data_IF_392656312461
#
_entry.id   IF_392656312461
#
_cell.length_a   1.000
_cell.length_b   1.000
_cell.length_c   1.000
_cell.angle_alpha   90.00
_cell.angle_beta   90.00
_cell.angle_gamma   90.00
#
_symmetry.space_group_name_H-M   'P 1'
#
loop_
_entity.id
_entity.type
_entity.pdbx_description
1 polymer ?
#
# COMPACT_ATOMS: atom_id res chain seq x y z
N UNK A 1 -29.03 22.38 9.38
CA UNK A 1 -28.86 22.14 7.45
C UNK A 1 -29.90 21.47 7.51
N UNK A 2 -31.25 21.78 6.49
CA UNK A 2 -32.40 20.68 6.36
C UNK A 2 -32.39 19.89 5.21
N UNK A 3 -32.19 18.33 5.39
CA UNK A 3 -31.84 17.14 4.51
C UNK A 3 -32.75 17.06 3.65
N UNK A 4 -34.32 17.73 4.37
CA UNK A 4 -35.27 17.29 3.01
C UNK A 4 -34.90 18.34 1.63
N UNK A 5 -34.42 19.81 2.29
CA UNK A 5 -33.86 20.69 0.95
C UNK A 5 -33.07 20.41 0.27
N UNK A 6 -32.45 19.34 0.09
CA UNK A 6 -31.29 18.87 -0.41
C UNK A 6 -32.00 18.63 -1.83
N UNK A 7 -31.18 19.41 -3.19
CA UNK A 7 -31.96 19.52 -4.69
C UNK A 7 -30.18 18.35 -5.19
N UNK A 8 -31.01 17.81 -6.07
CA UNK A 8 -30.34 16.65 -6.72
C UNK A 8 -29.83 17.13 -7.95
N UNK A 9 -28.58 17.06 -8.35
CA UNK A 9 -28.26 17.75 -9.20
C UNK A 9 -26.37 17.39 -9.04
N UNK A 10 -25.87 17.89 -9.97
CA UNK A 10 -24.23 17.88 -10.04
C UNK A 10 -23.62 19.35 -9.63
N UNK A 11 -22.44 19.09 -8.63
CA UNK A 11 -21.78 20.64 -7.97
C UNK A 11 -20.49 20.75 -8.56
N UNK A 12 -19.84 21.75 -8.96
CA UNK A 12 -18.39 21.53 -9.05
C UNK A 12 -18.10 22.47 -7.70
N UNK A 13 -17.23 21.89 -7.22
CA UNK A 13 -16.18 22.94 -6.11
C UNK A 13 -14.68 23.34 -6.32
N UNK A 14 -14.77 24.51 -6.51
CA UNK A 14 -13.61 25.16 -7.07
C UNK A 14 -12.74 25.74 -6.11
N UNK A 15 -11.41 25.41 -5.85
CA UNK A 15 -10.81 25.83 -5.37
C UNK A 15 -10.06 27.22 -5.56
N UNK A 16 -10.06 28.63 -4.97
CA UNK A 16 -9.29 29.91 -5.77
C UNK A 16 -8.26 30.60 -5.29
N UNK A 17 -8.03 31.60 -5.56
CA UNK A 17 -6.95 32.28 -5.01
C UNK A 17 -5.44 31.49 -4.23
N UNK A 18 -5.14 30.72 -5.46
CA UNK A 18 -4.12 29.67 -5.12
C UNK A 18 -2.40 30.60 -4.03
N UNK A 19 -2.41 30.30 -2.81
CA UNK A 19 -1.22 30.30 -1.55
C UNK A 19 -0.02 29.91 -1.67
N UNK A 20 1.21 30.84 -2.27
CA UNK A 20 2.59 30.21 -2.75
C UNK A 20 3.26 30.07 -1.87
N UNK A 21 4.26 29.36 -1.55
CA UNK A 21 5.32 29.19 -0.93
C UNK A 21 6.75 28.41 -1.46
N UNK A 22 7.71 29.43 -2.22
CA UNK A 22 8.62 28.93 -2.66
C UNK A 22 8.25 28.12 -4.19
N UNK A 23 6.84 29.11 -4.94
CA UNK A 23 6.62 28.10 -6.07
C UNK A 23 5.69 27.18 -6.02
N UNK A 24 5.32 26.34 -5.12
CA UNK A 24 4.58 25.49 -4.80
C UNK A 24 3.22 26.35 -3.99
N UNK A 25 2.06 25.76 -4.38
CA UNK A 25 0.69 25.60 -4.08
C UNK A 25 0.68 25.33 -2.58
N UNK A 26 0.69 25.99 -1.67
CA UNK A 26 0.44 25.29 -0.35
C UNK A 26 -0.78 24.93 0.65
N UNK A 27 -2.28 26.02 -0.31
CA UNK A 27 -2.96 26.47 0.06
C UNK A 27 -4.30 27.46 -0.73
N UNK A 28 -5.27 27.95 -0.22
CA UNK A 28 -6.34 28.78 -1.14
C UNK A 28 -7.27 29.80 -0.20
N UNK A 29 -7.01 30.76 -0.74
CA UNK A 29 -7.42 31.83 -0.60
C UNK A 29 -9.11 31.80 -0.20
N UNK A 30 -9.65 31.24 -1.48
CA UNK A 30 -11.30 31.21 -1.69
C UNK A 30 -11.58 30.20 -2.36
N UNK A 31 -13.15 29.71 -1.92
CA UNK A 31 -13.58 28.21 -3.01
C UNK A 31 -15.02 28.87 -3.03
N UNK A 32 -15.67 28.39 -4.46
CA UNK A 32 -16.84 28.36 -4.89
C UNK A 32 -17.26 26.92 -5.20
N UNK A 33 -18.68 26.87 -4.82
CA UNK A 33 -19.44 25.63 -5.64
C UNK A 33 -20.44 26.34 -6.35
N UNK A 34 -20.15 25.91 -7.42
CA UNK A 34 -21.06 26.50 -9.32
C UNK A 34 -22.36 24.75 -8.88
N UNK A 35 -23.57 25.03 -9.41
CA UNK A 35 -24.45 24.32 -9.86
C UNK A 35 -24.11 23.64 -11.16
N UNK A 36 -23.71 22.76 -12.00
CA UNK A 36 -22.74 22.39 -13.34
C UNK A 36 -24.07 23.03 -14.36
N UNK A 37 -25.16 22.40 -14.25
CA UNK A 37 -26.82 22.38 -14.88
C UNK A 37 -26.73 23.80 -14.94
N UNK A 38 -27.18 24.73 -14.19
CA UNK A 38 -27.26 26.05 -14.25
C UNK A 38 -25.84 27.07 -14.60
N UNK A 39 -24.70 26.29 -13.98
CA UNK A 39 -23.72 27.41 -14.28
C UNK A 39 -23.67 28.21 -13.34
N UNK A 40 -24.78 28.56 -12.37
CA UNK A 40 -24.71 29.54 -10.74
C UNK A 40 -24.15 29.27 -9.96
N UNK A 41 -23.11 30.30 -9.02
CA UNK A 41 -22.64 30.06 -7.95
C UNK A 41 -23.67 29.81 -6.68
N UNK A 42 -24.05 29.00 -6.20
CA UNK A 42 -24.57 28.50 -5.20
C UNK A 42 -23.69 29.04 -4.22
N UNK A 43 -22.83 28.58 -3.53
CA UNK A 43 -22.34 29.19 -2.02
C UNK A 43 -20.39 29.98 -3.01
N UNK A 44 -19.85 30.20 -1.68
CA UNK A 44 -18.86 30.66 -1.89
C UNK A 44 -17.90 31.19 -1.06
N UNK A 45 -16.91 31.10 -0.32
CA UNK A 45 -16.54 31.71 0.65
C UNK A 45 -14.75 32.51 0.26
N UNK A 46 -14.42 33.84 0.51
CA UNK A 46 -13.25 34.75 0.63
C UNK A 46 -12.14 34.17 1.54
N UNK A 47 -12.70 32.88 2.29
CA UNK A 47 -11.77 32.77 3.36
C UNK A 47 -10.39 31.79 3.22
N UNK A 48 -9.34 31.94 3.48
CA UNK A 48 -8.28 30.70 3.08
C UNK A 48 -8.96 29.56 3.73
N UNK A 49 -8.63 28.47 3.65
CA UNK A 49 -8.59 26.80 3.95
C UNK A 49 -7.85 26.51 4.87
N UNK A 50 -6.55 27.49 5.07
CA UNK A 50 -5.84 27.24 6.30
C UNK A 50 -6.22 26.77 7.50
N UNK A 51 -7.20 27.51 7.91
CA UNK A 51 -8.04 27.31 9.58
C UNK A 51 -9.02 26.54 9.37
N UNK A 52 -9.21 26.35 8.08
CA UNK A 52 -10.47 25.54 8.25
C UNK A 52 -11.92 26.55 8.07
N UNK A 53 -12.86 26.32 7.55
CA UNK A 53 -14.51 27.24 7.52
C UNK A 53 -15.73 26.16 7.18
N UNK A 54 -16.88 26.23 7.82
CA UNK A 54 -18.04 25.68 7.63
C UNK A 54 -18.92 26.56 7.31
N UNK A 55 -19.32 26.51 6.26
CA UNK A 55 -20.35 27.54 5.70
C UNK A 55 -22.11 26.29 5.46
N UNK A 56 -23.31 26.93 5.63
CA UNK A 56 -24.02 26.10 5.84
C UNK A 56 -24.75 26.82 4.54
N UNK A 57 -25.27 25.84 3.64
CA UNK A 57 -26.10 26.43 2.40
C UNK A 57 -27.41 25.66 2.56
N UNK A 58 -28.04 26.93 3.27
CA UNK A 58 -29.66 26.15 3.99
C UNK A 58 -30.47 26.40 2.60
N UNK A 59 -30.16 26.98 1.57
CA UNK A 59 -31.34 27.55 0.33
C UNK A 59 -31.19 25.45 -0.91
N UNK A 60 -29.88 24.74 -0.62
CA UNK A 60 -29.82 23.32 -0.87
C UNK A 60 -29.87 22.83 0.17
N UNK A 61 -29.70 22.94 1.20
CA UNK A 61 -29.99 21.50 2.20
C UNK A 61 -28.35 21.09 2.42
N UNK A 62 -27.49 22.03 2.36
CA UNK A 62 -26.04 21.53 2.04
C UNK A 62 -25.02 22.30 3.21
N UNK A 63 -24.11 21.73 4.05
CA UNK A 63 -23.06 22.32 4.24
C UNK A 63 -21.60 21.89 3.82
N UNK A 64 -20.90 22.88 3.51
CA UNK A 64 -19.51 22.81 2.82
C UNK A 64 -18.36 22.98 4.57
N UNK A 65 -17.69 21.68 4.61
CA UNK A 65 -16.46 21.98 5.78
C UNK A 65 -15.62 21.89 4.77
N UNK A 66 -14.66 22.74 5.22
CA UNK A 66 -13.40 22.63 4.66
C UNK A 66 -12.09 23.07 4.97
N UNK A 67 -11.13 22.43 4.92
CA UNK A 67 -9.99 22.67 5.48
C UNK A 67 -8.78 21.96 4.87
N UNK A 68 -7.38 22.60 4.70
CA UNK A 68 -6.26 22.29 3.89
C UNK A 68 -5.85 20.90 4.83
N UNK A 69 -6.10 19.98 3.97
CA UNK A 69 -5.28 18.65 4.03
C UNK A 69 -3.61 18.87 4.69
N UNK A 70 -3.21 17.88 5.64
CA UNK A 70 -2.21 18.01 6.34
C UNK A 70 -1.57 16.30 6.05
N UNK A 71 0.01 16.39 5.38
CA UNK A 71 0.97 15.09 4.82
C UNK A 71 0.46 14.52 6.26
N UNK A 72 0.99 12.82 5.95
CA UNK A 72 0.95 11.90 7.08
C UNK A 72 2.37 12.00 7.54
N UNK A 73 2.61 11.71 8.92
CA UNK A 73 3.98 12.58 9.75
C UNK A 73 4.36 13.76 9.72
N UNK A 74 3.54 14.77 9.74
CA UNK A 74 3.72 16.36 9.20
C UNK A 74 4.03 16.84 10.89
N UNK A 75 2.94 16.41 11.77
CA UNK A 75 2.78 16.76 13.32
C UNK A 75 2.54 15.57 13.93
N UNK A 76 2.34 14.48 14.31
CA UNK A 76 1.88 13.23 14.72
C UNK A 76 1.55 13.42 15.93
N UNK A 77 2.15 14.30 17.14
CA UNK A 77 2.21 14.76 18.28
C UNK A 77 0.50 15.51 18.31
N UNK A 78 0.44 16.59 17.35
CA UNK A 78 -0.70 17.25 17.67
C UNK A 78 -1.61 16.95 16.65
N UNK A 79 -1.66 16.15 15.35
CA UNK A 79 -2.45 15.71 14.10
C UNK A 79 -3.20 13.91 15.06
N UNK A 80 -3.93 14.12 15.86
CA UNK A 80 -4.22 12.86 16.59
C UNK A 80 -4.80 11.60 15.77
N UNK A 81 -5.13 11.89 14.70
CA UNK A 81 -4.96 10.33 13.44
C UNK A 81 -3.43 10.50 12.48
N UNK A 82 -2.67 11.13 12.59
CA UNK A 82 -1.49 11.43 11.98
C UNK A 82 -1.61 11.36 10.69
N UNK A 83 -2.61 11.78 10.19
CA UNK A 83 -2.91 12.02 8.32
C UNK A 83 -3.70 10.81 8.45
N UNK A 84 -3.92 9.54 9.18
CA UNK A 84 -4.77 8.78 8.42
C UNK A 84 -6.30 8.81 8.73
N UNK A 85 -7.04 8.57 7.74
CA UNK A 85 -8.14 9.27 7.86
C UNK A 85 -9.35 7.78 7.87
N UNK A 86 -8.84 6.66 7.26
CA UNK A 86 -9.77 5.42 7.42
C UNK A 86 -9.09 4.37 6.43
N UNK A 87 -8.82 2.58 7.08
CA UNK A 87 -8.64 1.77 6.11
C UNK A 87 -10.75 0.74 5.90
N UNK A 88 -10.49 0.43 4.88
CA UNK A 88 -11.84 -0.19 5.04
C UNK A 88 -11.62 -1.48 3.83
N UNK A 89 -12.44 -2.30 4.14
CA UNK A 89 -12.63 -4.25 2.69
C UNK A 89 -14.13 -4.05 2.70
N UNK A 90 -14.38 -3.60 1.59
CA UNK A 90 -15.79 -3.56 1.33
C UNK A 90 -16.37 -4.72 0.29
N UNK A 91 -16.59 -5.64 0.64
CA UNK A 91 -17.14 -6.96 -0.39
C UNK A 91 -18.49 -6.76 -1.22
N UNK A 92 -17.97 -7.75 -2.55
CA UNK A 92 -19.21 -7.94 -3.37
C UNK A 92 -20.43 -8.68 -2.94
N UNK A 93 -20.64 -9.15 -1.94
CA UNK A 93 -21.36 -10.04 -1.25
C UNK A 93 -20.74 -10.13 0.52
N UNK A 94 -21.51 -8.82 1.19
CA UNK A 94 -21.09 -8.44 2.58
C UNK A 94 -21.12 -9.42 3.59
N UNK A 95 -21.78 -11.17 3.13
CA UNK A 95 -22.01 -11.77 3.96
C UNK A 95 -21.16 -12.76 3.46
N UNK A 96 -19.85 -12.57 3.05
CA UNK A 96 -18.98 -13.95 2.05
C UNK A 96 -17.22 -12.81 2.19
N UNK A 97 -17.43 -12.71 3.70
CA UNK A 97 -15.88 -11.94 3.63
C UNK A 97 -15.14 -12.96 3.81
N UNK A 98 -14.36 -13.43 2.67
CA UNK A 98 -13.90 -14.55 2.20
C UNK A 98 -11.93 -14.06 2.36
N UNK A 99 -12.45 -12.74 2.41
CA UNK A 99 -10.35 -12.25 2.44
C UNK A 99 -9.98 -11.74 4.14
N UNK A 100 -9.17 -11.88 4.36
CA UNK A 100 -8.87 -11.06 6.47
C UNK A 100 -7.58 -11.11 5.66
N UNK A 101 -6.50 -10.32 6.72
CA UNK A 101 -5.16 -9.99 6.66
C UNK A 101 -4.75 -10.84 8.40
N UNK A 102 -3.30 -10.94 8.35
CA UNK A 102 -2.48 -11.13 9.40
C UNK A 102 -2.33 -9.63 10.07
N UNK A 103 -3.15 -9.36 11.42
CA UNK A 103 -3.46 -8.71 12.19
C UNK A 103 -2.26 -7.63 13.18
N UNK A 104 -1.51 -6.71 12.88
CA UNK A 104 -0.15 -6.69 13.87
C UNK A 104 -0.50 -6.83 15.63
N UNK A 105 0.37 -7.10 16.09
CA UNK A 105 0.76 -7.09 17.15
C UNK A 105 1.95 -6.77 18.26
N UNK A 106 2.08 -6.08 18.59
CA UNK A 106 3.56 -5.91 19.46
C UNK A 106 3.61 -7.51 20.35
N UNK A 107 5.12 -7.07 19.70
CA UNK A 107 6.20 -8.18 20.86
C UNK A 107 6.93 -7.49 21.23
N UNK A 108 7.03 -7.12 22.59
CA UNK A 108 7.67 -6.20 23.81
C UNK A 108 8.93 -8.11 24.31
N UNK A 109 8.83 -9.03 23.96
CA UNK A 109 8.93 -10.16 24.57
C UNK A 109 9.99 -11.15 23.85
N UNK A 110 9.42 -11.36 22.14
CA UNK A 110 9.89 -12.46 21.70
C UNK A 110 8.90 -13.31 21.02
N UNK A 111 7.52 -13.11 21.95
CA UNK A 111 6.97 -14.52 21.69
C UNK A 111 5.56 -14.71 20.16
N UNK A 112 5.94 -13.53 19.57
CA UNK A 112 4.77 -13.34 18.47
C UNK A 112 5.85 -12.21 17.20
N UNK A 113 6.99 -12.70 17.45
CA UNK A 113 7.44 -11.94 16.21
C UNK A 113 7.22 -11.47 14.85
N UNK A 114 6.23 -12.74 14.03
CA UNK A 114 5.93 -12.67 12.95
C UNK A 114 4.82 -12.13 12.48
N UNK A 115 3.75 -11.68 14.02
CA UNK A 115 2.45 -10.99 13.95
C UNK A 115 3.51 -9.39 14.05
N UNK A 116 4.04 -8.83 14.96
CA UNK A 116 5.15 -8.01 15.08
C UNK A 116 5.80 -6.98 13.78
N UNK A 117 4.71 -6.76 12.68
CA UNK A 117 4.88 -6.37 11.52
C UNK A 117 5.01 -5.12 11.35
N UNK A 118 4.25 -4.33 11.82
CA UNK A 118 3.70 -2.87 11.82
C UNK A 118 4.76 -2.56 13.08
N UNK A 119 5.82 -1.54 13.09
CA UNK A 119 6.67 -1.12 14.35
C UNK A 119 6.50 0.60 14.19
N UNK A 120 5.38 0.88 14.22
CA UNK A 120 4.87 2.02 14.88
C UNK A 120 4.83 2.08 16.40
N UNK A 121 4.52 3.40 17.12
CA UNK A 121 4.26 3.64 17.91
C UNK A 121 5.85 4.21 18.63
N UNK A 122 6.12 3.89 19.94
CA UNK A 122 6.85 4.81 20.78
C UNK A 122 7.93 3.14 21.76
N UNK A 123 7.66 2.34 21.69
CA UNK A 123 8.59 0.99 22.20
C UNK A 123 9.37 0.86 21.95
N UNK A 124 10.50 0.76 23.26
CA UNK A 124 11.72 0.99 22.91
C UNK A 124 12.05 -0.34 24.02
N UNK A 125 12.98 -1.35 23.36
CA UNK A 125 13.57 -2.05 24.37
C UNK A 125 15.05 -2.30 24.80
N UNK A 126 15.27 -1.86 25.64
CA UNK A 126 16.22 -1.83 26.39
C UNK A 126 17.88 -2.71 26.08
N UNK A 127 16.86 -4.29 26.00
CA UNK A 127 17.81 -5.35 25.80
C UNK A 127 18.01 -5.48 23.90
N UNK A 128 16.95 -5.28 23.33
CA UNK A 128 17.36 -6.01 22.24
C UNK A 128 16.59 -4.97 21.29
N UNK A 129 17.39 -4.30 20.45
CA UNK A 129 16.20 -3.36 19.52
C UNK A 129 15.73 -3.97 18.45
N UNK A 130 15.31 -5.07 18.12
CA UNK A 130 14.86 -5.72 17.14
C UNK A 130 13.29 -6.16 17.61
N UNK A 131 13.40 -5.75 18.65
CA UNK A 131 11.68 -5.59 19.69
C UNK A 131 11.39 -3.69 19.65
N UNK A 132 12.04 -3.31 19.15
CA UNK A 132 11.65 -1.81 19.22
C UNK A 132 10.96 -1.53 17.98
N UNK A 133 10.11 -0.29 18.33
CA UNK A 133 9.57 0.47 17.03
C UNK A 133 11.06 0.95 16.42
N UNK A 134 10.74 1.31 15.42
CA UNK A 134 11.14 2.73 14.91
C UNK A 134 10.61 3.26 13.88
N UNK A 135 11.20 4.54 13.41
CA UNK A 135 10.59 5.84 12.76
C UNK A 135 9.51 6.31 13.74
N UNK A 136 9.98 6.26 15.23
CA UNK A 136 9.34 6.70 16.53
C UNK A 136 8.55 8.31 15.91
N UNK A 137 9.76 9.24 15.05
CA UNK A 137 8.85 10.50 15.10
C UNK A 137 8.28 10.72 14.26
N UNK A 138 7.81 9.50 13.33
CA UNK A 138 6.76 9.58 12.36
C UNK A 138 5.25 8.88 12.69
N UNK A 139 5.17 8.26 13.98
CA UNK A 139 3.86 7.69 14.01
C UNK A 139 4.21 7.53 15.92
N UNK A 140 4.40 8.26 16.43
CA UNK A 140 4.45 8.05 18.09
C UNK A 140 3.63 7.45 18.57
N UNK A 141 1.97 7.39 18.03
CA UNK A 141 1.13 6.75 18.81
C UNK A 141 0.91 5.60 18.09
N UNK A 142 0.95 5.32 17.72
CA UNK A 142 0.99 4.11 16.34
C UNK A 142 -0.36 3.63 15.73
N UNK A 143 -0.52 5.07 15.18
CA UNK A 143 -1.95 5.11 14.66
C UNK A 143 -2.12 4.36 13.20
N UNK A 144 -0.85 3.85 12.76
CA UNK A 144 -1.06 2.94 11.53
C UNK A 144 -1.10 1.39 11.83
N UNK A 145 -0.97 1.10 13.15
CA UNK A 145 -1.16 -0.31 13.67
C UNK A 145 -2.64 -0.83 13.54
N UNK A 146 -3.68 0.08 13.17
CA UNK A 146 -5.04 0.35 13.23
C UNK A 146 -5.42 0.04 12.02
N UNK A 147 -4.72 0.03 11.15
CA UNK A 147 -5.18 0.54 9.37
C UNK A 147 -5.80 -1.24 9.13
N UNK A 148 -6.99 -1.29 8.84
CA UNK A 148 -8.03 -2.44 8.76
C UNK A 148 -8.09 -3.63 9.54
N UNK A 149 -8.15 -3.36 11.24
CA UNK A 149 -8.16 -4.07 11.87
C UNK A 149 -9.17 -5.22 11.90
N UNK A 150 -8.42 -6.69 11.85
CA UNK A 150 -9.11 -7.68 11.91
C UNK A 150 -8.53 -8.84 12.95
N UNK A 151 -9.27 -9.60 13.29
CA UNK A 151 -8.94 -10.44 14.59
C UNK A 151 -9.18 -12.26 13.68
N UNK A 152 -7.51 -12.20 14.40
CA UNK A 152 -7.36 -13.78 13.34
C UNK A 152 -7.14 -14.98 14.57
N UNK A 153 -7.82 -15.86 14.91
CA UNK A 153 -6.99 -17.24 15.70
C UNK A 153 -6.02 -17.35 15.58
N UNK A 154 -4.76 -18.04 16.30
CA UNK A 154 -3.56 -18.75 16.24
C UNK A 154 -3.23 -19.63 17.00
N UNK A 155 -2.06 -20.09 17.16
CA UNK A 155 -1.99 -21.37 17.96
C UNK A 155 -2.38 -21.43 19.59
N UNK A 156 -2.94 -22.49 20.38
CA UNK A 156 -3.57 -22.89 21.20
C UNK A 156 -5.29 -22.10 21.29
N UNK A 157 -5.54 -21.34 20.03
CA UNK A 157 -6.97 -20.70 20.05
C UNK A 157 -6.78 -19.61 20.89
N UNK A 158 -5.34 -18.62 20.62
CA UNK A 158 -5.55 -17.05 21.04
C UNK A 158 -5.77 -16.19 20.03
N UNK A 159 -6.56 -15.80 20.70
CA UNK A 159 -7.16 -14.11 19.06
C UNK A 159 -6.49 -13.05 19.17
N UNK A 160 -5.80 -13.18 18.31
CA UNK A 160 -4.76 -11.09 18.23
C UNK A 160 -5.73 -10.73 17.45
N UNK A 161 -6.14 -9.24 17.43
CA UNK A 161 -6.64 -7.86 17.13
C UNK A 161 -5.35 -6.86 16.41
N UNK A 162 -5.60 -6.57 15.51
CA UNK A 162 -4.78 -5.00 15.23
C UNK A 162 -4.92 -5.01 13.13
N UNK A 163 -4.31 -4.03 13.06
CA UNK A 163 -3.97 -3.84 11.09
C UNK A 163 -3.38 -4.70 10.68
N UNK A 164 -3.91 -4.69 9.35
CA UNK A 164 -3.65 -6.17 8.54
C UNK A 164 -2.98 -5.44 7.26
N UNK A 165 -2.06 -3.74 6.97
CA UNK A 165 -1.81 -2.91 6.23
C UNK A 165 -1.31 -1.67 7.03
N UNK A 166 -0.20 -1.34 5.95
CA UNK A 166 0.44 -0.30 6.77
C UNK A 166 1.49 0.54 5.79
N UNK A 167 1.71 1.69 5.68
CA UNK A 167 2.81 2.44 4.91
C UNK A 167 3.55 1.27 4.92
N UNK A 168 4.82 1.31 3.49
CA UNK A 168 5.61 0.16 3.79
C UNK A 168 6.80 1.07 4.66
N UNK A 169 6.96 2.06 4.59
CA UNK A 169 8.00 2.73 5.71
C UNK A 169 8.07 2.47 7.29
N UNK A 170 6.76 1.58 7.83
CA UNK A 170 6.67 1.20 9.23
C UNK A 170 6.89 -0.15 9.18
N UNK A 171 6.92 -1.36 7.70
CA UNK A 171 6.75 -1.98 7.66
C UNK A 171 8.49 -2.77 8.25
N UNK A 172 8.20 -4.40 9.24
CA UNK A 172 9.19 -4.89 9.97
C UNK A 172 9.86 -5.10 8.69
N UNK A 173 11.67 -5.06 8.99
CA UNK A 173 12.65 -5.72 7.82
C UNK A 173 13.21 -7.04 8.60
N UNK A 174 12.31 -7.60 9.63
CA UNK A 174 13.18 -8.39 10.70
C UNK A 174 12.49 -10.17 10.23
N UNK A 175 13.16 -10.87 10.31
CA UNK A 175 12.01 -12.46 9.92
C UNK A 175 10.40 -12.48 9.84
N UNK A 176 10.06 -13.10 9.13
CA UNK A 176 8.96 -12.94 8.62
C UNK A 176 8.17 -11.55 7.95
N UNK A 177 8.99 -10.47 8.22
CA UNK A 177 8.03 -8.92 8.09
C UNK A 177 8.23 -9.02 6.44
N UNK A 178 7.29 -8.32 6.27
CA UNK A 178 7.39 -8.07 4.85
C UNK A 178 8.29 -6.52 4.04
N UNK A 179 9.41 -6.12 5.21
CA UNK A 179 10.36 -5.15 4.79
C UNK A 179 11.31 -5.99 3.99
N UNK A 180 12.56 -4.90 2.84
CA UNK A 180 13.37 -5.77 2.69
C UNK A 180 14.91 -5.20 3.44
N UNK A 181 14.69 -4.10 3.77
CA UNK A 181 16.24 -3.15 4.63
C UNK A 181 16.13 -2.15 5.30
N UNK A 182 16.22 -2.28 6.24
CA UNK A 182 16.02 -0.12 7.08
C UNK A 182 16.77 0.75 6.14
N UNK A 183 17.29 0.33 5.16
CA UNK A 183 17.57 1.43 3.94
C UNK A 183 16.41 1.43 3.23
N UNK A 184 16.10 0.59 3.27
CA UNK A 184 14.25 0.97 2.11
C UNK A 184 13.71 1.38 2.44
N UNK A 185 13.25 0.74 3.72
CA UNK A 185 11.92 1.04 4.51
C UNK A 185 12.24 3.09 4.82
N UNK A 186 13.36 2.90 5.35
CA UNK A 186 13.62 4.66 5.78
C UNK A 186 13.71 5.38 4.72
N UNK A 187 14.49 5.38 3.50
CA UNK A 187 13.94 5.91 1.96
C UNK A 187 12.27 6.09 1.73
N UNK A 188 11.49 4.79 1.97
CA UNK A 188 9.89 5.50 1.67
C UNK A 188 9.75 7.09 3.23
N UNK A 189 8.96 7.69 2.28
CA UNK A 189 8.35 8.84 3.21
C UNK A 189 7.02 9.04 3.26
N UNK A 190 6.68 9.54 4.49
CA UNK A 190 5.34 9.33 5.04
C UNK A 190 4.61 10.35 4.52
N UNK A 191 5.58 11.62 3.38
CA UNK A 191 5.17 12.64 2.77
C UNK A 191 4.95 12.23 1.72
N UNK A 192 4.80 10.75 1.04
CA UNK A 192 4.90 10.59 -0.22
C UNK A 192 3.93 9.88 -0.05
N UNK A 193 2.92 9.05 1.05
CA UNK A 193 2.24 8.15 1.26
C UNK A 193 0.82 8.68 0.92
N UNK A 194 0.25 8.18 -0.31
CA UNK A 194 -1.20 8.59 -0.77
C UNK A 194 -2.03 7.80 -0.37
N UNK A 195 -3.32 8.20 -0.55
CA UNK A 195 -4.59 7.06 -0.82
C UNK A 195 -5.03 6.29 -1.68
N UNK A 196 -5.38 5.15 -1.49
CA UNK A 196 -4.93 4.01 -2.51
C UNK A 196 -6.61 2.92 -2.38
N UNK A 197 -6.90 2.70 -3.87
CA UNK A 197 -7.78 1.89 -4.00
C UNK A 197 -7.13 0.66 -4.09
N UNK A 198 -7.27 -1.03 -3.71
CA UNK A 198 -6.97 -2.12 -4.30
C UNK A 198 -8.06 -2.81 -4.69
N UNK A 199 -8.32 -3.42 -5.71
CA UNK A 199 -9.52 -4.23 -6.14
C UNK A 199 -8.90 -5.29 -6.55
N UNK A 200 -9.73 -6.10 -5.94
CA UNK A 200 -9.43 -7.99 -6.53
C UNK A 200 -10.58 -8.19 -7.09
N UNK A 201 -10.50 -8.95 -7.48
CA UNK A 201 -11.79 -9.13 -8.58
C UNK A 201 -11.48 -10.43 -9.87
N UNK A 202 -12.89 -10.79 -10.07
CA UNK A 202 -12.75 -12.13 -10.97
C UNK A 202 -12.46 -12.02 -12.33
N UNK A 203 -12.92 -10.54 -12.75
CA UNK A 203 -12.81 -10.43 -14.05
C UNK A 203 -11.36 -10.06 -14.20
N UNK A 204 -10.74 -11.16 -14.94
CA UNK A 204 -9.75 -11.48 -15.72
C UNK A 204 -9.42 -10.16 -16.49
N UNK A 205 -10.02 -9.52 -16.80
CA UNK A 205 -9.97 -8.28 -17.82
C UNK A 205 -9.28 -7.03 -17.21
N UNK A 206 -9.74 -6.84 -15.82
CA UNK A 206 -9.03 -6.46 -14.94
C UNK A 206 -7.42 -6.62 -14.46
N UNK A 207 -7.39 -7.44 -14.49
CA UNK A 207 -6.17 -8.22 -13.97
C UNK A 207 -4.70 -7.43 -14.19
N UNK A 208 -3.87 -7.25 -13.29
CA UNK A 208 -2.69 -6.51 -13.59
C UNK A 208 -1.53 -7.91 -14.10
N UNK A 209 -0.90 -7.77 -14.74
CA UNK A 209 0.20 -7.86 -14.80
C UNK A 209 1.44 -7.50 -13.96
N UNK A 210 2.12 -8.07 -13.32
CA UNK A 210 2.95 -8.19 -12.24
C UNK A 210 4.06 -8.67 -12.71
N UNK A 211 5.03 -8.35 -11.15
CA UNK A 211 5.94 -9.24 -10.02
C UNK A 211 5.82 -9.73 -9.53
N UNK A 212 6.65 -10.82 -9.22
CA UNK A 212 6.19 -12.21 -8.28
C UNK A 212 7.84 -11.89 -7.20
N UNK A 213 7.78 -11.65 -6.00
CA UNK A 213 9.15 -11.37 -5.35
C UNK A 213 9.33 -12.84 -4.36
N UNK A 214 10.20 -13.14 -4.02
CA UNK A 214 10.69 -13.67 -2.79
C UNK A 214 10.48 -13.85 -1.38
N UNK A 215 9.55 -14.30 -1.05
CA UNK A 215 9.46 -13.65 0.91
C UNK A 215 10.44 -14.86 1.73
N UNK A 216 10.98 -15.72 1.37
CA UNK A 216 11.74 -17.04 2.23
C UNK A 216 12.89 -15.79 2.42
N UNK A 217 12.83 -15.74 4.21
CA UNK A 217 14.37 -14.95 4.60
C UNK A 217 15.72 -15.66 4.86
N UNK A 218 15.57 -17.10 4.27
CA UNK A 218 17.05 -17.69 4.43
C UNK A 218 16.90 -18.11 2.84
N UNK A 219 18.16 -18.01 2.23
CA UNK A 219 18.19 -18.28 0.72
C UNK A 219 18.66 -19.53 0.42
N UNK A 220 19.03 -20.17 1.47
CA UNK A 220 19.51 -21.49 1.43
C UNK A 220 18.34 -22.83 1.34
N UNK A 221 16.80 -22.09 1.61
CA UNK A 221 15.22 -22.41 1.42
C UNK A 221 14.75 -21.91 0.47
N UNK A 222 14.96 -21.02 -0.59
CA UNK A 222 14.52 -20.18 -1.38
C UNK A 222 14.83 -21.00 -2.90
N UNK A 223 13.48 -21.02 -3.24
CA UNK A 223 13.65 -21.76 -5.08
C UNK A 223 14.98 -20.67 -6.02
N UNK A 224 15.81 -21.42 -6.07
CA UNK A 224 17.26 -21.37 -6.75
C UNK A 224 18.38 -20.05 -6.05
N UNK A 225 18.62 -20.18 -4.62
CA UNK A 225 19.15 -19.65 -3.89
C UNK A 225 18.43 -18.08 -4.09
N UNK A 226 17.35 -17.71 -4.13
CA UNK A 226 17.00 -15.80 -4.55
C UNK A 226 17.29 -15.64 -3.03
N UNK A 227 17.10 -14.22 -3.08
CA UNK A 227 17.22 -13.27 -1.62
C UNK A 227 15.94 -13.32 -1.73
N UNK A 228 15.79 -12.62 -0.42
CA UNK A 228 14.20 -11.90 -0.22
C UNK A 228 14.08 -10.67 -0.90
N UNK A 229 12.59 -10.38 -1.32
CA UNK A 229 11.95 -9.23 -2.19
C UNK A 229 12.56 -9.23 -3.79
N UNK A 230 14.04 -10.36 -3.63
CA UNK A 230 14.19 -10.53 -5.43
C UNK A 230 13.04 -11.12 -6.29
N UNK A 231 13.29 -11.23 -7.29
CA UNK A 231 12.81 -11.78 -8.56
C UNK A 231 12.80 -13.17 -8.45
N UNK A 232 11.39 -13.90 -8.60
CA UNK A 232 10.97 -15.17 -8.27
C UNK A 232 12.34 -16.35 -9.73
N UNK A 233 12.71 -16.93 -9.06
CA UNK A 233 13.57 -17.89 -10.04
C UNK A 233 12.45 -19.10 -10.44
N UNK A 234 11.10 -18.62 -11.22
CA UNK A 234 10.82 -19.95 -11.47
C UNK A 234 10.24 -19.01 -12.77
N UNK A 235 9.57 -19.85 -13.78
CA UNK A 235 9.63 -19.40 -15.00
C UNK A 235 7.81 -18.78 -14.95
N UNK A 236 8.10 -17.67 -16.10
CA UNK A 236 6.72 -16.93 -16.27
C UNK A 236 5.44 -17.60 -16.39
N UNK A 237 3.96 -17.09 -15.69
CA UNK A 237 2.88 -17.66 -16.32
C UNK A 237 2.16 -16.56 -16.68
N UNK A 238 1.06 -17.13 -17.91
CA UNK A 238 -0.04 -16.14 -18.21
C UNK A 238 -0.84 -15.98 -17.24
N UNK A 239 -2.22 -14.62 -17.76
CA UNK A 239 -3.30 -15.13 -16.83
C UNK A 239 -3.93 -16.25 -16.65
N UNK A 240 -3.63 -17.27 -17.13
CA UNK A 240 -4.43 -18.61 -17.62
C UNK A 240 -4.07 -19.34 -16.81
N UNK A 241 -2.82 -18.84 -16.27
CA UNK A 241 -1.95 -19.95 -15.14
C UNK A 241 -0.96 -21.29 -16.00
N UNK A 242 -0.84 -20.76 -17.38
CA UNK A 242 0.15 -21.66 -17.91
C UNK A 242 1.79 -20.95 -18.26
N UNK A 243 2.48 -21.48 -18.65
CA UNK A 243 3.65 -20.98 -18.87
C UNK A 243 4.19 -20.13 -20.09
N UNK A 244 4.33 -18.84 -19.78
CA UNK A 244 4.41 -18.30 -21.26
C UNK A 244 5.62 -18.78 -22.43
N UNK A 245 6.86 -19.25 -21.41
CA UNK A 245 7.95 -20.00 -22.19
C UNK A 245 8.81 -18.74 -23.20
N UNK A 246 8.57 -17.63 -23.05
CA UNK A 246 9.62 -16.20 -23.38
C UNK A 246 10.71 -15.90 -22.81
N UNK A 247 11.13 -17.09 -21.74
CA UNK A 247 12.67 -16.62 -21.37
C UNK A 247 12.61 -16.06 -20.25
N UNK A 248 11.38 -15.39 -19.91
CA UNK A 248 11.32 -14.43 -18.84
C UNK A 248 10.53 -15.38 -17.01
N UNK A 249 11.13 -14.85 -16.33
CA UNK A 249 11.18 -15.08 -15.04
C UNK A 249 10.25 -14.44 -13.83
N UNK A 250 9.43 -15.01 -12.85
CA UNK A 250 9.28 -14.02 -12.08
C UNK A 250 7.89 -13.22 -12.52
N UNK A 251 7.44 -13.62 -13.44
CA UNK A 251 6.35 -12.42 -14.32
C UNK A 251 4.58 -13.31 -13.88
N UNK A 252 3.53 -12.92 -13.39
CA UNK A 252 2.23 -12.98 -13.35
C UNK A 252 1.36 -12.30 -13.48
N UNK A 253 -0.08 -12.87 -12.48
CA UNK A 253 -1.40 -11.66 -12.95
C UNK A 253 -1.34 -12.05 -11.56
N UNK A 254 -1.81 -10.35 -10.90
CA UNK A 254 -2.74 -10.69 -9.68
C UNK A 254 -3.98 -9.95 -10.28
N UNK A 255 -4.76 -10.89 -9.22
CA UNK A 255 -5.84 -11.20 -9.58
C UNK A 255 -7.05 -9.56 -9.27
N UNK A 256 -6.50 -8.61 -9.62
CA UNK A 256 -6.67 -7.11 -9.54
C UNK A 256 -5.88 -5.58 -10.04
N UNK A 257 -6.05 -5.12 -9.12
CA UNK A 257 -5.41 -3.06 -9.44
C UNK A 257 -5.30 -2.34 -8.45
N UNK A 258 -4.55 -1.57 -8.75
CA UNK A 258 -4.30 -0.58 -7.36
C UNK A 258 -4.59 0.81 -8.77
N UNK A 259 -5.47 2.07 -7.92
CA UNK A 259 -5.40 3.12 -8.01
C UNK A 259 -4.96 4.35 -7.10
N UNK A 260 -4.25 5.01 -7.38
CA UNK A 260 -3.72 6.18 -6.54
C UNK A 260 -5.27 7.32 -6.38
N UNK A 261 -5.68 7.61 -5.52
CA UNK A 261 -7.02 8.45 -5.51
C UNK A 261 -6.93 9.72 -5.72
N UNK A 262 -5.52 10.36 -5.39
CA UNK A 262 -5.75 11.49 -5.72
C UNK A 262 -5.08 11.96 -6.84
N UNK A 263 -4.78 11.07 -7.75
CA UNK A 263 -4.13 11.32 -9.38
C UNK A 263 -5.16 10.47 -10.22
N UNK A 264 -5.82 9.49 -9.45
CA UNK A 264 -6.57 8.94 -10.63
C UNK A 264 -5.74 7.44 -11.42
N UNK A 265 -4.42 7.24 -11.09
CA UNK A 265 -3.21 6.75 -12.04
C UNK A 265 -3.36 5.70 -11.32
N UNK A 266 -3.63 4.24 -12.38
CA UNK A 266 -3.56 2.77 -12.02
C UNK A 266 -1.56 2.85 -11.38
N UNK A 267 -1.56 2.09 -10.59
CA UNK A 267 -0.43 1.58 -9.91
C UNK A 267 0.41 0.39 -10.18
N UNK A 268 1.65 0.10 -9.96
CA UNK A 268 2.02 -1.18 -10.21
C UNK A 268 1.92 -1.99 -8.83
N UNK A 269 1.57 -3.39 -8.94
CA UNK A 269 1.25 -3.92 -7.65
C UNK A 269 2.38 -5.27 -8.30
N UNK A 270 2.89 -5.11 -6.81
CA UNK A 270 4.05 -6.54 -6.53
C UNK A 270 3.47 -7.31 -5.65
N UNK A 271 3.59 -8.81 -5.63
CA UNK A 271 3.06 -10.11 -4.62
C UNK A 271 4.70 -10.36 -4.48
N UNK A 272 4.20 -10.92 -2.98
CA UNK A 272 5.80 -12.04 -2.77
C UNK A 272 4.91 -13.41 -2.63
N UNK A 273 5.94 -14.14 -2.81
CA UNK A 273 5.21 -15.75 -2.45
C UNK A 273 6.72 -16.21 -1.61
N UNK A 274 6.76 -17.15 -0.31
CA UNK A 274 7.04 -18.23 0.50
C UNK A 274 7.41 -19.29 -0.46
N UNK A 275 9.10 -19.34 -1.43
CA UNK A 275 8.91 -20.74 -1.93
C UNK A 275 9.13 -22.06 -1.32
N UNK A 276 9.59 -22.07 0.34
CA UNK A 276 9.76 -22.51 1.10
C UNK A 276 8.18 -23.53 1.29
N UNK A 277 7.37 -22.35 1.27
CA UNK A 277 6.05 -23.16 2.01
C UNK A 277 4.94 -23.40 0.66
N UNK A 278 5.25 -24.39 0.10
CA UNK A 278 4.68 -25.27 -1.37
C UNK A 278 3.46 -25.41 -0.41
N UNK A 279 3.28 -26.21 0.44
CA UNK A 279 1.70 -26.58 1.14
C UNK A 279 0.80 -24.94 1.36
N UNK A 280 1.31 -24.14 1.49
CA UNK A 280 1.01 -22.76 1.38
C UNK A 280 0.75 -21.96 0.18
N UNK A 281 1.00 -22.19 -0.74
CA UNK A 281 0.74 -22.13 -2.26
C UNK A 281 2.20 -21.73 -2.37
N UNK A 282 3.51 -21.45 -1.52
CA UNK A 282 4.38 -20.14 -2.09
C UNK A 282 5.15 -20.73 -3.13
N UNK A 283 4.69 -21.44 -4.17
CA UNK A 283 6.04 -21.74 -5.32
C UNK A 283 4.97 -22.16 -6.62
N UNK A 284 3.61 -21.07 -6.85
CA UNK A 284 3.20 -21.69 -8.35
C UNK A 284 3.19 -20.25 -8.66
N UNK A 285 3.43 -19.10 -8.08
CA UNK A 285 3.23 -17.62 -8.83
C UNK A 285 1.48 -17.09 -9.35
N UNK A 286 1.25 -17.45 -8.46
CA UNK A 286 -0.25 -17.70 -8.67
C UNK A 286 -0.54 -16.97 -6.89
N UNK A 287 -1.27 -15.41 -7.19
CA UNK A 287 -1.55 -14.58 -5.78
C UNK A 287 -3.13 -15.77 -4.98
N UNK A 288 -2.64 -16.41 -4.24
CA UNK A 288 -3.73 -17.58 -3.58
C UNK A 288 -3.52 -17.49 -1.53
N UNK A 289 -3.21 -16.78 -1.05
CA UNK A 289 -2.47 -16.65 0.20
C UNK A 289 -3.68 -18.16 0.99
N UNK A 290 -3.19 -18.64 2.09
CA UNK A 290 -3.55 -20.03 2.43
C UNK A 290 -4.26 -19.23 3.75
N UNK A 291 -5.26 -19.75 4.43
CA UNK A 291 -5.65 -19.74 6.12
C UNK A 291 -4.51 -18.87 7.15
N UNK A 292 -3.66 -20.55 6.72
CA UNK A 292 -2.57 -21.06 8.06
C UNK A 292 -1.91 -19.55 7.91
N UNK A 293 -1.65 -19.62 9.75
CA UNK A 293 -0.59 -18.52 9.62
C UNK A 293 0.33 -18.77 10.50
N UNK A 294 0.61 -20.03 11.46
CA UNK A 294 2.19 -20.56 12.01
C UNK A 294 1.66 -22.10 12.11
N UNK A 295 2.67 -22.73 11.65
CA UNK A 295 2.96 -24.28 12.00
C UNK A 295 2.18 -25.15 13.23
N UNK A 296 1.58 -26.63 13.30
CA UNK A 296 1.49 -27.09 14.58
C UNK A 296 2.00 -26.69 15.43
N UNK A 297 3.65 -27.00 15.70
CA UNK A 297 4.25 -26.58 16.25
C UNK A 297 4.68 -24.88 16.62
N UNK A 298 4.90 -24.61 17.95
CA UNK A 298 4.80 -23.70 18.21
C UNK A 298 6.24 -22.51 18.04
N UNK A 299 6.03 -21.67 17.43
CA UNK A 299 7.12 -20.62 17.06
C UNK A 299 7.80 -20.53 18.48
N UNK A 300 9.34 -20.36 17.99
CA UNK A 300 10.36 -20.23 19.46
C UNK A 300 11.59 -19.11 18.92
N UNK A 301 11.25 -18.29 18.93
CA UNK A 301 12.87 -17.30 18.90
C UNK A 301 13.48 -16.99 20.03
N UNK A 302 14.68 -17.38 19.74
CA UNK A 302 15.71 -16.77 21.29
C UNK A 302 16.41 -15.55 20.85
N UNK A 303 15.96 -14.44 21.33
CA UNK A 303 16.76 -12.75 21.37
C UNK A 303 18.26 -12.70 21.71
N UNK A 304 18.62 -13.51 22.48
CA UNK A 304 19.98 -13.74 22.80
C UNK A 304 20.84 -14.67 21.93
N UNK A 305 20.86 -15.66 21.48
CA UNK A 305 21.11 -16.13 20.30
C UNK A 305 20.59 -15.78 18.55
N UNK A 306 19.42 -15.41 18.99
CA UNK A 306 19.04 -14.79 17.52
C UNK A 306 18.60 -16.26 16.87
N UNK A 307 18.41 -17.49 17.60
CA UNK A 307 17.74 -18.89 16.76
C UNK A 307 16.23 -18.89 16.95
N UNK A 308 15.93 -19.77 15.99
CA UNK A 308 14.60 -19.66 15.85
C UNK A 308 14.25 -21.21 15.51
N UNK A 309 13.43 -21.93 16.54
CA UNK A 309 13.27 -23.62 16.60
C UNK A 309 11.15 -23.57 16.67
N UNK A 310 11.15 -25.17 16.88
CA UNK A 310 9.91 -25.28 16.87
C UNK A 310 9.16 -24.96 16.09
N UNK A 311 8.26 -24.50 15.67
CA UNK A 311 7.31 -23.75 14.86
C UNK A 311 8.03 -22.87 14.20
N UNK A 312 7.15 -22.59 12.83
CA UNK A 312 6.90 -21.07 11.95
C UNK A 312 6.28 -20.37 11.24
N UNK A 313 6.49 -18.99 11.06
CA UNK A 313 5.03 -18.45 10.68
C UNK A 313 4.87 -18.91 9.32
N UNK A 314 3.66 -19.22 8.82
CA UNK A 314 3.21 -19.37 7.63
C UNK A 314 2.58 -17.82 6.79
N UNK A 315 2.04 -17.27 7.75
CA UNK A 315 1.37 -16.06 6.80
C UNK A 315 0.56 -16.19 5.48
N UNK A 316 -0.19 -17.22 5.53
CA UNK A 316 -1.10 -17.20 4.72
C UNK A 316 0.04 -18.01 3.13
N UNK A 317 1.31 -18.54 3.19
CA UNK A 317 2.45 -18.63 2.48
C UNK A 317 2.93 -17.38 2.13
N UNK A 318 3.11 -16.78 3.06
CA UNK A 318 3.68 -14.92 2.57
C UNK A 318 3.28 -14.35 1.37
N UNK A 319 2.06 -14.53 1.04
CA UNK A 319 1.27 -13.51 -0.19
C UNK A 319 1.48 -12.29 -0.13
N UNK A 320 2.19 -11.17 0.70
CA UNK A 320 2.15 -9.75 0.60
C UNK A 320 1.84 -9.12 -0.40
N UNK A 321 1.37 -8.17 0.02
CA UNK A 321 0.65 -7.33 -1.51
C UNK A 321 1.23 -6.02 -0.90
N UNK A 322 1.92 -5.35 -2.22
CA UNK A 322 3.06 -4.17 -2.40
C UNK A 322 2.39 -3.47 -3.07
N UNK A 323 2.32 -2.20 -2.80
CA UNK A 323 2.02 -1.65 -3.61
C UNK A 323 2.52 -0.36 -4.25
N UNK A 324 3.16 -0.03 -5.67
CA UNK A 324 4.04 1.12 -5.68
C UNK A 324 3.82 1.96 -6.31
N UNK A 325 3.81 2.89 -5.85
CA UNK A 325 4.02 4.38 -5.83
C UNK A 325 4.84 4.78 -7.63
N UNK A 326 4.31 5.95 -8.22
CA UNK A 326 4.82 5.82 -9.39
C UNK A 326 3.76 7.10 -10.04
N UNK A 327 4.30 7.78 -11.18
CA UNK A 327 3.74 8.77 -12.03
C UNK A 327 4.01 8.51 -13.34
N UNK A 328 2.52 8.62 -14.29
CA UNK A 328 2.52 8.60 -15.52
C UNK A 328 3.79 9.56 -15.97
N UNK A 329 4.47 10.89 -15.65
CA UNK A 329 5.44 11.59 -15.95
C UNK A 329 7.02 11.10 -16.10
N UNK A 330 7.12 9.76 -15.49
CA UNK A 330 8.01 9.00 -15.67
C UNK A 330 8.30 7.98 -17.00
N UNK A 331 7.18 8.48 -17.69
CA UNK A 331 7.04 7.31 -18.76
C UNK A 331 6.96 8.10 -19.79
N UNK A 332 6.94 9.48 -19.74
CA UNK A 332 7.45 10.50 -21.00
C UNK A 332 8.78 10.30 -21.35
N UNK A 333 9.83 10.07 -19.95
CA UNK A 333 11.29 9.56 -20.42
C UNK A 333 11.16 8.12 -21.24
N UNK A 334 11.81 8.63 -22.49
CA UNK A 334 11.53 7.40 -23.54
C UNK A 334 12.72 6.33 -23.12
N UNK A 335 13.65 6.33 -21.95
CA UNK A 335 14.48 5.87 -21.08
C UNK A 335 14.00 5.57 -19.72
N UNK A 336 13.22 5.67 -19.41
CA UNK A 336 12.48 5.34 -17.94
C UNK A 336 12.88 4.37 -17.49
N UNK A 337 12.71 2.72 -18.24
CA UNK A 337 13.10 1.84 -18.17
C UNK A 337 14.03 1.16 -17.51
N UNK A 338 15.90 2.44 -17.59
CA UNK A 338 16.41 1.94 -17.08
C UNK A 338 16.98 3.53 -15.91
N UNK A 339 15.57 4.15 -15.78
CA UNK A 339 15.49 5.24 -15.15
C UNK A 339 15.70 4.51 -13.32
N UNK A 340 15.68 5.56 -12.28
CA UNK A 340 15.43 5.46 -10.61
C UNK A 340 14.29 5.99 -10.40
N UNK A 341 13.12 6.32 -11.03
CA UNK A 341 11.80 6.12 -10.52
C UNK A 341 11.01 5.59 -11.20
N UNK A 342 10.11 5.33 -10.30
CA UNK A 342 9.24 4.35 -10.71
C UNK A 342 7.73 4.85 -11.81
N UNK A 343 7.30 4.51 -12.17
CA UNK A 343 6.22 4.83 -13.28
C UNK A 343 4.61 4.51 -12.68
N UNK A 344 4.00 5.34 -13.33
CA UNK A 344 2.66 4.39 -12.88
C UNK A 344 2.59 3.55 -13.88
N UNK A 345 1.15 2.36 -13.61
CA UNK A 345 0.96 1.03 -13.84
C UNK A 345 1.80 0.96 -15.65
N UNK A 346 2.51 0.01 -15.53
CA UNK A 346 3.56 -0.24 -16.98
C UNK A 346 3.54 -1.73 -17.00
N UNK A 347 3.12 -2.31 -15.91
CA UNK A 347 2.76 -3.67 -16.29
C UNK A 347 3.86 -4.92 -15.54
N UNK A 348 4.60 -3.86 -14.49
CA UNK A 348 5.46 -3.90 -13.91
C UNK A 348 6.72 -4.35 -14.76
N UNK A 349 6.26 -3.26 -16.00
CA UNK A 349 8.06 -3.61 -17.00
C UNK A 349 9.22 -3.04 -16.49
N UNK A 350 9.14 -1.82 -15.63
CA UNK A 350 10.88 -1.07 -14.97
C UNK A 350 10.49 -2.12 -13.82
N UNK A 351 9.63 -2.61 -12.97
CA UNK A 351 10.39 -3.12 -11.54
C UNK A 351 11.01 -4.43 -12.43
N UNK A 352 10.80 -5.02 -13.42
CA UNK A 352 11.20 -6.41 -13.63
C UNK A 352 12.63 -5.98 -14.41
N UNK A 353 12.73 -4.52 -15.39
CA UNK A 353 14.19 -4.45 -15.58
C UNK A 353 14.93 -4.66 -14.42
N UNK A 354 14.69 -4.02 -13.18
CA UNK A 354 15.58 -3.62 -12.58
C UNK A 354 15.89 -5.14 -11.70
N UNK A 355 14.83 -5.98 -11.67
CA UNK A 355 14.78 -7.12 -11.38
C UNK A 355 15.49 -8.37 -11.74
N UNK A 356 15.35 -8.35 -13.07
CA UNK A 356 15.59 -9.72 -13.79
C UNK A 356 16.89 -9.90 -13.28
N UNK A 357 18.12 -9.26 -13.47
CA UNK A 357 19.78 -9.25 -13.27
C UNK A 357 19.95 -9.54 -11.75
N UNK A 358 19.62 -10.69 -11.54
CA UNK A 358 19.29 -11.21 -9.92
C UNK A 358 21.28 -11.69 -9.64
N UNK A 359 22.10 -12.16 -10.98
CA UNK A 359 23.51 -12.67 -10.45
C UNK A 359 24.71 -11.50 -10.33
N UNK A 360 23.61 -10.19 -10.54
CA UNK A 360 24.59 -8.90 -10.67
C UNK A 360 25.20 -8.61 -9.09
N UNK A 361 26.37 -8.29 -8.46
CA UNK A 361 27.03 -8.64 -7.50
C UNK A 361 26.19 -7.20 -6.75
N UNK A 362 25.65 -6.13 -7.85
CA UNK A 362 24.98 -5.21 -7.26
C UNK A 362 23.42 -5.59 -7.12
N UNK A 363 22.85 -6.37 -7.00
CA UNK A 363 21.41 -7.03 -7.13
C UNK A 363 20.63 -6.28 -5.84
N UNK A 364 21.42 -6.42 -4.57
CA UNK A 364 20.50 -5.65 -3.59
C UNK A 364 20.29 -3.95 -3.59
N UNK A 365 21.48 -3.29 -4.38
CA UNK A 365 20.84 -2.09 -5.01
C UNK A 365 19.49 -1.87 -6.07
N UNK A 366 19.17 -3.09 -6.62
CA UNK A 366 18.50 -2.90 -7.61
C UNK A 366 16.58 -3.23 -6.72
N UNK A 367 17.27 -4.02 -5.60
CA UNK A 367 15.75 -4.51 -4.69
C UNK A 367 15.60 -3.29 -4.01
N UNK A 368 16.82 -2.67 -3.23
CA UNK A 368 16.43 -0.97 -2.98
C UNK A 368 16.34 -0.14 -3.91
N UNK A 369 16.23 -0.43 -5.14
CA UNK A 369 16.06 0.97 -5.90
C UNK A 369 14.31 0.71 -6.32
N UNK A 370 13.51 -0.81 -6.18
CA UNK A 370 12.35 -0.97 -6.13
C UNK A 370 11.63 -0.53 -5.24
N UNK A 371 11.68 -0.81 -4.33
CA UNK A 371 11.13 -1.27 -2.80
C UNK A 371 11.03 0.30 -1.89
N UNK A 372 11.82 1.23 -2.68
CA UNK A 372 11.79 2.68 -1.94
C UNK A 372 10.71 3.69 -2.46
N UNK A 373 9.91 2.96 -3.64
CA UNK A 373 9.20 3.37 -4.24
C UNK A 373 7.25 2.65 -3.71
N UNK A 374 7.37 1.67 -2.83
CA UNK A 374 6.60 1.29 -2.11
C UNK A 374 5.66 2.11 -1.12
N UNK A 375 4.44 2.72 -0.98
CA UNK A 375 3.39 2.93 -0.83
C UNK A 375 3.02 2.50 0.44
N UNK A 376 2.32 1.09 0.29
CA UNK A 376 1.32 0.43 1.42
C UNK A 376 1.67 -1.18 0.88
N UNK A 377 1.94 -1.99 2.19
CA UNK A 377 2.03 -3.35 2.19
C UNK A 377 0.74 -3.76 2.71
N UNK A 378 0.41 -4.93 2.50
CA UNK A 378 -0.67 -5.88 3.22
C UNK A 378 -0.26 -7.04 3.70
N UNK A 379 -0.67 -7.93 4.38
CA UNK A 379 -0.47 -9.71 4.35
C UNK A 379 -1.55 -9.52 4.77
N UNK A 380 -2.45 -10.48 3.32
CA UNK A 380 -3.49 -11.14 3.42
C UNK A 380 -3.48 -12.45 4.13
N UNK A 381 -4.48 -12.87 3.78
CA UNK A 381 -4.84 -14.00 4.24
C UNK A 381 -6.73 -14.86 3.58
N UNK A 382 -6.41 -15.86 3.53
CA UNK A 382 -7.79 -16.45 3.03
C UNK A 382 -8.44 -16.53 4.57
N UNK A 383 -9.68 -16.53 4.73
CA UNK A 383 -11.03 -16.08 5.84
C UNK A 383 -10.47 -17.37 6.45
N UNK A 384 -10.73 -18.31 7.10
CA UNK A 384 -11.23 -19.80 7.27
C UNK A 384 -12.36 -20.29 7.32
N UNK A 385 -12.30 -21.78 6.15
CA UNK A 385 -13.53 -21.98 5.81
C UNK A 385 -13.54 -21.17 4.80
N UNK A 386 -13.29 -20.22 4.03
CA UNK A 386 -14.42 -19.54 2.66
C UNK A 386 -13.18 -20.15 1.27
N UNK A 387 -13.81 -19.50 0.36
CA UNK A 387 -13.26 -20.02 -0.82
C UNK A 387 -12.84 -18.90 -1.21
N UNK A 388 -11.51 -18.68 -1.60
CA UNK A 388 -11.08 -17.81 -2.08
C UNK A 388 -11.52 -17.02 -3.44
N UNK A 389 -11.24 -15.95 -3.76
CA UNK A 389 -12.08 -15.35 -4.83
C UNK A 389 -13.21 -15.72 -5.15
N UNK A 390 -14.17 -15.82 -3.64
CA UNK A 390 -15.59 -16.17 -4.16
C UNK A 390 -16.65 -14.29 -4.62
N UNK A 391 -16.25 -13.40 -3.94
CA UNK A 391 -17.04 -12.16 -4.86
C UNK A 391 -15.45 -11.33 -4.85
N UNK A 392 -15.58 -9.84 -5.75
CA UNK A 392 -15.57 -8.79 -5.47
C UNK A 392 -14.79 -8.17 -4.12
N UNK A 393 -13.36 -7.73 -3.79
CA UNK A 393 -13.07 -7.12 -2.50
C UNK A 393 -12.50 -5.54 -3.14
N UNK A 394 -12.84 -4.35 -2.62
CA UNK A 394 -12.40 -3.37 -2.74
C UNK A 394 -11.71 -2.62 -1.51
N UNK A 395 -10.40 -2.77 -1.17
CA UNK A 395 -9.11 -2.02 0.13
C UNK A 395 -9.42 -0.83 -0.22
N UNK A 396 -9.80 0.07 0.84
CA UNK A 396 -9.66 1.49 0.95
C UNK A 396 -8.37 2.21 1.89
N UNK A 397 -7.92 2.11 1.49
CA UNK A 397 -6.60 2.99 2.41
C UNK A 397 -6.88 4.23 1.78
N UNK A 398 -6.87 5.39 2.95
CA UNK A 398 -7.20 6.99 2.96
C UNK A 398 -6.47 7.41 3.73
N UNK A 399 -5.64 8.48 3.60
CA UNK A 399 -4.77 9.11 4.20
C UNK A 399 -5.20 10.85 3.93
N UNK A 400 -5.20 12.06 4.83
CA UNK A 400 -5.03 13.25 4.55
C UNK A 400 -3.77 13.74 3.77
N UNK A 401 -4.13 14.31 2.47
CA UNK A 401 -3.14 15.40 1.32
C UNK A 401 -3.25 16.99 1.39
N UNK A 402 -2.71 17.12 1.80
CA UNK A 402 -3.13 18.84 0.95
C UNK A 402 -3.41 18.65 -0.43
N UNK A 403 -4.64 19.83 -0.30
CA UNK A 403 -5.27 20.13 -1.78
C UNK A 403 -4.00 20.77 -2.76
N UNK A 404 -2.99 20.00 -4.14
CA UNK A 404 -2.57 20.31 -4.52
C UNK A 404 -3.36 20.24 -6.16
N UNK A 405 -2.51 20.89 -7.36
CA UNK A 405 -2.54 20.66 -8.60
C UNK A 405 -2.29 18.81 -8.84
N UNK A 406 -2.72 17.96 -9.23
CA UNK A 406 -2.46 16.83 -10.10
C UNK A 406 -2.46 16.54 -11.57
N UNK A 407 -1.47 16.15 -11.89
CA UNK A 407 -1.79 15.94 -13.27
C UNK A 407 -2.44 14.41 -13.25
N UNK A 408 -3.66 14.64 -13.99
CA UNK A 408 -4.26 12.99 -14.06
C UNK A 408 -4.79 12.18 -15.89
N UNK A 409 -3.82 12.74 -16.74
CA UNK A 409 -3.87 12.63 -17.95
C UNK A 409 -2.56 11.58 -18.11
N UNK A 410 -2.79 10.59 -19.31
CA UNK A 410 -1.79 10.07 -19.98
C UNK A 410 -0.51 10.38 -20.09
N UNK A 411 0.23 10.21 -20.19
CA UNK A 411 1.48 10.88 -20.20
C UNK A 411 1.75 11.02 -21.84
N UNK A 412 1.48 10.76 -22.62
CA UNK A 412 1.43 11.23 -23.70
C UNK A 412 0.39 12.71 -23.80
N UNK A 413 -0.41 12.89 -23.09
CA UNK A 413 -0.94 14.11 -22.90
C UNK A 413 -0.57 15.22 -21.66
N UNK A 414 0.13 14.55 -21.03
CA UNK A 414 0.69 15.74 -20.15
C UNK A 414 2.07 16.68 -21.13
N UNK A 415 1.65 18.39 -21.59
CA UNK A 415 2.79 19.02 -21.89
C UNK A 415 4.32 19.31 -21.10
N UNK A 416 5.50 19.03 -21.91
CA UNK A 416 6.46 19.37 -21.33
C UNK A 416 7.08 20.85 -22.47
N UNK A 417 8.39 21.68 -21.78
CA UNK A 417 8.42 22.59 -22.76
C UNK A 417 9.40 22.72 -23.90
N UNK A 418 9.37 21.51 -24.32
CA UNK A 418 9.88 20.58 -25.53
C UNK A 418 8.54 20.84 -26.66
N UNK A 419 7.43 20.20 -25.72
CA UNK A 419 6.45 19.87 -27.08
C UNK A 419 5.92 21.50 -27.22
N UNK A 420 5.33 21.05 -28.68
CA UNK A 420 4.79 22.22 -29.13
C UNK A 420 3.70 23.09 -28.99
N UNK A 421 3.51 24.07 -28.33
CA UNK A 421 1.89 24.34 -28.17
C UNK A 421 1.34 25.32 -28.80
N UNK A 422 1.43 24.73 -30.13
CA UNK A 422 -0.09 25.01 -31.48
C UNK A 422 -0.57 24.01 -31.82
#
# INVERSE_FOLDING_TARGET
>A
VDPVLVRKGTYLFTLGDPVYSQNNITSYGSWVLKNEATGNNVASSSKPIDVGSEELISKIGLSVKIKQGVNPAEDPLIIPNNGFLYGSMEFGDINDRWLTGVPDRDDENGFVWGLNWIRAGSHTNDNNGQLSDYSIDDDPNGIYETVIEQTINVFGGMEYSGGTWAPYHLASVYKDGPGYSNSTTNQVKMLDLHSVDIIITDSMAAWSKCVVVEAQDDDLLSVGGQTKMGLRLTPSINKYKDLVNDGTMGMSWFPGYAINVETGERLNIVFAEDSYLSEDNGRDLIWNPSSNVVTEAFPQWSPQTNEFSGGSYLLGGKHYIYVIGGSAEVKKDSTYINGTVSPNYDECAWIYNQLKNYENPGYAANIWQVFKNTTWVGLPLLSPGRTLHSNDVTIKLRVSKPFNQYITRDASQILDKNDNLT
#
